data_IF_840293504499
#
_entry.id   IF_840293504499
#
_cell.length_a   1.000
_cell.length_b   1.000
_cell.length_c   1.000
_cell.angle_alpha   90.00
_cell.angle_beta   90.00
_cell.angle_gamma   90.00
#
_symmetry.space_group_name_H-M   'P 1'
#
loop_
_entity.id
_entity.type
_entity.pdbx_description
1 polymer ?
#
# COMPACT_ATOMS: atom_id res chain seq x y z
N UNK A 1 -17.68 12.54 14.98
CA UNK A 1 -15.87 11.86 14.63
C UNK A 1 -15.67 11.63 16.31
N UNK A 2 -15.09 10.31 16.58
CA UNK A 2 -14.18 10.42 17.35
C UNK A 2 -12.90 11.41 17.55
N UNK A 3 -12.72 12.24 16.71
CA UNK A 3 -11.43 13.05 16.53
C UNK A 3 -12.12 14.22 15.94
N UNK A 4 -12.77 15.07 16.06
CA UNK A 4 -13.64 16.45 15.99
C UNK A 4 -12.28 17.31 16.21
N UNK A 5 -12.71 18.07 16.03
CA UNK A 5 -11.68 19.33 15.82
C UNK A 5 -11.42 20.03 17.28
N UNK A 6 -12.47 19.97 17.87
CA UNK A 6 -12.25 20.29 19.60
C UNK A 6 -11.32 19.20 20.20
N UNK A 7 -11.59 17.89 19.49
CA UNK A 7 -10.22 17.15 20.67
C UNK A 7 -8.83 17.33 19.49
N UNK A 8 -8.76 17.52 18.48
CA UNK A 8 -7.74 17.94 17.47
C UNK A 8 -6.88 19.17 18.68
N UNK A 9 -7.65 19.91 18.30
CA UNK A 9 -7.51 21.05 19.10
C UNK A 9 -6.58 21.32 20.68
N UNK A 10 -7.52 19.96 21.37
CA UNK A 10 -6.86 19.89 22.78
C UNK A 10 -5.63 18.87 22.47
N UNK A 11 -5.44 18.11 21.61
CA UNK A 11 -4.06 17.43 21.62
C UNK A 11 -2.70 17.74 20.85
N UNK A 12 -3.18 19.19 20.33
CA UNK A 12 -2.55 20.05 19.82
C UNK A 12 -1.94 21.00 20.94
N UNK A 13 -3.09 21.36 21.64
CA UNK A 13 -2.33 22.64 22.56
C UNK A 13 -1.65 21.74 23.61
N UNK A 14 -1.80 20.48 24.34
CA UNK A 14 -1.11 19.66 25.34
C UNK A 14 -0.14 19.67 24.41
N UNK A 15 0.34 18.93 23.75
CA UNK A 15 1.64 18.91 23.14
C UNK A 15 2.36 20.04 22.63
N UNK A 16 1.88 21.48 22.68
CA UNK A 16 2.68 22.42 22.77
C UNK A 16 2.49 22.63 24.30
N UNK A 17 1.64 22.39 24.81
CA UNK A 17 2.46 22.49 26.63
C UNK A 17 3.57 21.05 27.35
N UNK A 18 4.20 20.62 26.09
CA UNK A 18 5.61 19.89 26.41
C UNK A 18 5.17 18.49 26.89
N UNK A 19 3.68 17.99 26.87
CA UNK A 19 3.38 16.95 26.84
C UNK A 19 3.76 15.36 26.00
N UNK A 20 4.05 14.42 25.94
CA UNK A 20 5.20 13.42 25.01
C UNK A 20 4.06 12.56 24.58
N UNK A 21 4.22 11.76 23.63
CA UNK A 21 3.60 10.61 23.07
C UNK A 21 2.72 9.91 23.88
N UNK A 22 3.46 9.47 24.97
CA UNK A 22 3.23 8.46 26.00
C UNK A 22 2.13 9.32 26.63
N UNK A 23 2.22 10.47 27.12
CA UNK A 23 1.26 11.03 28.10
C UNK A 23 0.39 11.48 27.57
N UNK A 24 0.27 11.70 25.90
CA UNK A 24 -1.35 12.12 24.83
C UNK A 24 -2.02 10.81 24.89
N UNK A 25 -1.34 9.50 24.51
CA UNK A 25 -1.86 8.13 24.72
C UNK A 25 -2.66 7.78 26.25
N UNK A 26 -2.12 8.20 27.15
CA UNK A 26 -2.66 7.34 28.46
C UNK A 26 -3.77 8.32 28.60
N UNK A 27 -3.29 9.32 28.63
CA UNK A 27 -4.76 10.92 29.18
C UNK A 27 -5.83 10.55 28.03
N UNK A 28 -5.75 10.62 26.55
CA UNK A 28 -6.80 10.10 26.25
C UNK A 28 -6.88 8.58 25.77
N UNK A 29 -6.83 8.16 26.22
CA UNK A 29 -6.89 6.53 26.46
C UNK A 29 -6.74 5.70 24.37
N UNK A 30 -5.65 6.05 23.83
CA UNK A 30 -4.53 6.02 22.63
C UNK A 30 -4.08 5.03 22.46
N UNK A 31 -4.26 3.95 21.42
CA UNK A 31 -3.23 3.44 20.85
C UNK A 31 -2.08 3.99 20.38
N UNK A 32 -1.26 3.18 19.79
CA UNK A 32 -0.13 3.23 19.56
C UNK A 32 -0.12 4.22 18.19
N UNK A 33 -1.36 3.16 17.33
CA UNK A 33 -1.28 3.30 15.97
C UNK A 33 -2.62 4.52 16.07
N UNK A 34 -3.26 4.84 16.72
CA UNK A 34 -4.54 6.23 17.25
C UNK A 34 -3.91 7.39 17.34
N UNK A 35 -2.90 7.62 18.11
CA UNK A 35 -2.45 8.40 18.32
C UNK A 35 -1.35 9.11 17.00
N UNK A 36 -0.87 8.00 16.49
CA UNK A 36 0.09 8.35 15.19
C UNK A 36 -0.99 9.16 14.28
N UNK A 37 -2.16 8.68 14.01
CA UNK A 37 -3.47 9.22 13.11
C UNK A 37 -3.44 10.18 13.64
N UNK A 38 -3.66 9.96 14.70
CA UNK A 38 -4.38 11.81 15.19
C UNK A 38 -2.82 13.50 15.03
N UNK A 39 -1.99 12.05 14.98
CA UNK A 39 -0.50 13.57 14.46
C UNK A 39 -0.76 13.66 13.35
N UNK A 40 -1.21 12.98 12.47
CA UNK A 40 -1.09 12.95 10.80
C UNK A 40 -2.40 13.84 10.51
N UNK A 41 -3.44 13.94 10.73
CA UNK A 41 -4.39 14.71 11.26
C UNK A 41 -4.27 16.49 11.47
N UNK A 42 -3.14 16.49 12.50
CA UNK A 42 -3.06 17.89 12.93
C UNK A 42 -2.15 18.46 11.52
N UNK A 43 -0.91 17.53 11.40
CA UNK A 43 -0.40 17.82 10.33
C UNK A 43 -0.87 18.45 8.89
N UNK A 44 -1.44 17.76 8.72
CA UNK A 44 -2.30 17.77 7.18
C UNK A 44 -2.90 19.12 7.31
N UNK A 45 -3.72 19.68 8.73
CA UNK A 45 -4.72 20.81 8.60
C UNK A 45 -3.65 21.89 8.41
N UNK A 46 -2.09 21.97 9.16
CA UNK A 46 -1.36 23.27 9.50
C UNK A 46 -0.66 23.17 7.37
N UNK A 47 -0.52 22.04 6.93
CA UNK A 47 -0.28 22.38 5.36
C UNK A 47 -1.41 22.30 4.43
N UNK A 48 -2.87 22.76 4.96
CA UNK A 48 -3.39 23.35 3.77
C UNK A 48 -4.30 24.43 4.02
N UNK A 49 -3.22 25.40 4.48
CA UNK A 49 -3.50 27.04 4.44
C UNK A 49 -2.28 27.50 3.50
N UNK A 50 -3.76 27.34 2.07
CA UNK A 50 -3.13 27.75 0.99
C UNK A 50 -2.31 26.37 -0.24
N UNK A 51 -3.58 25.90 -0.84
CA UNK A 51 -3.50 26.22 -1.90
C UNK A 51 -4.59 25.50 -2.81
N UNK A 52 -6.06 25.80 -3.12
CA UNK A 52 -6.86 25.41 -4.20
C UNK A 52 -6.45 25.86 -5.66
N UNK A 53 -5.98 25.17 -6.13
CA UNK A 53 -5.72 25.25 -7.72
C UNK A 53 -6.09 23.44 -8.06
N UNK A 54 -7.44 23.60 -8.48
CA UNK A 54 -7.83 22.71 -9.75
C UNK A 54 -7.25 23.03 -11.24
N UNK A 55 -6.19 21.67 -10.83
CA UNK A 55 -5.35 22.03 -12.24
C UNK A 55 -5.96 20.53 -12.98
N UNK A 56 -6.55 20.54 -13.93
CA UNK A 56 -6.86 19.88 -14.89
C UNK A 56 -5.94 19.81 -15.94
N UNK A 57 -5.07 18.78 -15.83
CA UNK A 57 -3.79 18.26 -16.70
C UNK A 57 -4.49 17.74 -18.22
N UNK A 58 -4.43 18.05 -19.42
CA UNK A 58 -4.63 17.21 -20.46
C UNK A 58 -2.68 16.85 -20.99
N UNK A 59 -2.99 15.11 -21.01
CA UNK A 59 -1.68 15.11 -21.40
C UNK A 59 -1.39 15.35 -22.40
N UNK A 60 0.11 15.49 -22.81
CA UNK A 60 0.71 15.66 -23.73
C UNK A 60 1.65 14.64 -24.38
N UNK A 61 2.34 13.97 -25.15
CA UNK A 61 3.06 13.29 -25.88
C UNK A 61 4.62 13.26 -25.37
N UNK A 62 4.75 11.52 -25.17
CA UNK A 62 6.21 11.56 -24.45
C UNK A 62 6.92 10.59 -25.73
N UNK A 63 8.14 11.31 -25.94
CA UNK A 63 8.85 10.33 -26.96
C UNK A 63 9.92 9.76 -26.41
N UNK A 64 10.55 8.57 -26.10
CA UNK A 64 11.76 7.77 -25.42
C UNK A 64 12.73 7.63 -26.12
N UNK A 65 13.93 7.98 -26.15
CA UNK A 65 15.28 7.55 -26.95
C UNK A 65 15.93 6.37 -26.25
N UNK A 66 17.08 5.41 -27.01
CA UNK A 66 17.43 4.19 -26.68
C UNK A 66 18.57 4.47 -25.95
N UNK A 67 18.81 5.88 -25.73
CA UNK A 67 20.11 6.15 -24.85
C UNK A 67 19.48 7.01 -23.39
N UNK A 68 18.16 5.92 -23.01
CA UNK A 68 16.93 6.64 -21.78
C UNK A 68 16.68 8.30 -21.80
N UNK A 69 17.58 8.94 -22.84
CA UNK A 69 16.75 10.31 -22.50
C UNK A 69 15.68 10.59 -23.14
N UNK A 70 14.78 11.52 -22.79
CA UNK A 70 12.69 11.88 -22.81
C UNK A 70 12.56 12.84 -23.32
N UNK A 71 11.78 12.70 -24.33
CA UNK A 71 10.93 13.88 -25.20
C UNK A 71 9.66 14.42 -24.48
N UNK A 72 9.22 15.05 -23.11
CA UNK A 72 8.13 15.21 -23.39
C UNK A 72 7.38 17.25 -23.47
N UNK A 73 6.02 16.65 -23.85
CA UNK A 73 4.99 17.88 -24.29
C UNK A 73 4.16 18.22 -23.18
N UNK A 74 3.72 19.07 -22.40
CA UNK A 74 2.23 19.23 -21.80
C UNK A 74 1.79 20.54 -22.04
N UNK A 75 0.72 20.61 -21.51
CA UNK A 75 -0.09 21.83 -21.97
C UNK A 75 0.07 22.56 -20.03
N UNK A 76 0.15 23.21 -20.27
CA UNK A 76 0.56 23.93 -18.72
C UNK A 76 -0.23 25.43 -18.67
N UNK A 77 -0.59 25.96 -17.61
CA UNK A 77 -0.49 27.61 -17.30
C UNK A 77 -0.06 28.42 -17.26
N UNK A 78 0.08 29.69 -18.11
CA UNK A 78 1.24 30.54 -17.98
C UNK A 78 1.92 31.23 -17.04
N UNK A 79 1.11 30.88 -15.68
CA UNK A 79 1.62 31.12 -14.46
C UNK A 79 3.06 29.69 -14.01
N UNK A 80 2.51 29.05 -14.51
CA UNK A 80 3.45 28.01 -14.16
C UNK A 80 4.83 27.57 -15.25
N UNK A 81 4.34 28.25 -15.95
CA UNK A 81 5.82 28.81 -17.48
C UNK A 81 7.12 29.51 -16.92
N UNK A 82 6.66 30.72 -15.91
CA UNK A 82 7.46 31.66 -15.50
C UNK A 82 8.24 31.63 -14.15
N UNK A 83 9.39 31.75 -14.18
CA UNK A 83 10.17 31.84 -13.25
C UNK A 83 10.38 30.19 -12.72
N UNK A 84 10.30 29.19 -13.59
CA UNK A 84 11.22 27.89 -12.57
C UNK A 84 12.21 27.71 -12.87
N UNK A 85 12.61 27.15 -12.03
CA UNK A 85 13.57 26.29 -10.95
C UNK A 85 13.39 25.00 -12.03
N UNK A 86 15.18 24.16 -12.80
CA UNK A 86 15.06 23.02 -13.80
C UNK A 86 14.16 22.04 -12.79
N UNK A 87 14.44 22.00 -11.46
CA UNK A 87 13.99 21.15 -10.34
C UNK A 87 12.17 21.17 -10.51
N UNK A 88 11.42 22.70 -10.48
CA UNK A 88 9.84 22.52 -10.81
C UNK A 88 9.45 22.21 -11.87
N UNK A 89 10.48 22.57 -12.77
CA UNK A 89 9.95 21.71 -14.31
C UNK A 89 10.29 20.78 -14.54
N UNK A 90 11.31 20.03 -13.81
CA UNK A 90 11.13 18.28 -14.22
C UNK A 90 9.45 17.70 -13.09
N UNK A 91 9.81 18.65 -12.19
CA UNK A 91 8.36 18.12 -11.32
C UNK A 91 7.14 18.09 -11.87
N UNK A 92 6.78 19.25 -12.33
CA UNK A 92 5.96 19.32 -13.46
C UNK A 92 5.52 18.53 -14.25
N UNK A 93 6.83 17.67 -15.11
CA UNK A 93 6.55 17.21 -16.05
C UNK A 93 6.25 15.62 -15.30
N UNK A 94 6.53 15.42 -14.07
CA UNK A 94 6.49 13.94 -13.52
C UNK A 94 7.60 13.49 -13.54
N UNK A 95 8.66 14.13 -13.47
CA UNK A 95 10.21 13.38 -13.07
C UNK A 95 11.01 14.01 -12.09
N UNK A 96 12.16 12.81 -11.33
CA UNK A 96 12.19 13.54 -10.36
C UNK A 96 13.62 14.16 -10.57
N UNK A 97 13.79 15.63 -9.55
CA UNK A 97 15.17 16.14 -10.11
C UNK A 97 16.31 15.87 -9.52
N UNK A 98 16.52 14.89 -8.95
CA UNK A 98 17.38 14.04 -8.43
C UNK A 98 17.75 12.93 -9.44
N UNK A 99 17.14 12.50 -10.34
CA UNK A 99 16.99 11.24 -11.30
C UNK A 99 17.81 11.62 -12.80
N UNK A 100 16.79 13.09 -12.67
CA UNK A 100 17.15 13.55 -14.17
C UNK A 100 17.74 14.66 -14.35
N UNK A 101 18.46 15.06 -15.63
CA UNK A 101 19.29 16.29 -15.87
C UNK A 101 18.12 16.85 -16.80
N UNK A 102 17.51 18.02 -16.77
CA UNK A 102 16.77 19.01 -17.31
C UNK A 102 18.08 19.36 -18.74
N UNK A 103 17.93 18.83 -19.93
CA UNK A 103 18.63 19.17 -21.11
C UNK A 103 17.87 20.32 -21.50
N UNK A 104 16.61 20.77 -21.86
CA UNK A 104 16.22 21.52 -22.77
C UNK A 104 14.60 22.01 -22.02
N UNK A 105 14.38 23.63 -22.03
CA UNK A 105 12.74 23.91 -21.26
C UNK A 105 12.65 24.69 -22.77
N UNK A 106 11.28 24.48 -23.04
CA UNK A 106 10.59 25.57 -23.62
C UNK A 106 9.37 25.57 -24.51
N UNK A 107 8.59 26.37 -24.43
CA UNK A 107 7.25 26.64 -24.80
C UNK A 107 6.73 27.30 -25.38
N UNK A 108 5.51 27.48 -26.26
CA UNK A 108 4.83 28.56 -26.84
C UNK A 108 2.95 28.49 -26.33
N UNK A 109 3.00 29.68 -26.33
CA UNK A 109 1.54 30.49 -25.92
C UNK A 109 0.64 30.08 -26.84
N UNK A 110 -0.61 29.82 -26.91
CA UNK A 110 -1.20 29.91 -27.97
C UNK A 110 -2.82 29.68 -27.06
N UNK A 111 -4.02 30.71 -27.77
CA UNK A 111 -5.01 30.29 -27.29
C UNK A 111 -5.42 30.70 -26.04
N UNK A 112 -6.89 30.30 -25.74
CA UNK A 112 -7.19 30.73 -24.52
C UNK A 112 -8.06 29.22 -24.32
N UNK A 113 -7.88 29.09 -22.70
CA UNK A 113 -8.92 28.11 -22.26
C UNK A 113 -10.56 28.89 -22.07
N UNK A 114 -11.38 28.54 -22.47
CA UNK A 114 -12.68 28.67 -22.06
C UNK A 114 -12.84 28.96 -21.44
N UNK A 115 -12.53 28.72 -20.13
CA UNK A 115 -13.47 28.42 -18.89
C UNK A 115 -13.06 29.62 -18.26
N UNK A 116 -11.56 29.56 -18.13
CA UNK A 116 -10.73 29.85 -17.04
C UNK A 116 -9.98 32.11 -17.66
N UNK A 117 -10.69 31.63 -19.58
CA UNK A 117 -9.95 32.96 -19.95
C UNK A 117 -8.23 33.45 -20.00
N UNK A 118 -7.81 32.38 -19.62
CA UNK A 118 -6.00 32.15 -19.62
C UNK A 118 -5.34 31.51 -20.54
N UNK A 119 -4.33 32.10 -20.80
CA UNK A 119 -3.74 32.08 -22.19
C UNK A 119 -3.24 30.30 -21.90
N UNK A 120 -3.25 29.33 -22.99
CA UNK A 120 -2.64 28.27 -23.25
C UNK A 120 -1.61 27.80 -23.26
N UNK A 121 -0.79 27.22 -22.36
CA UNK A 121 0.98 27.05 -23.21
C UNK A 121 1.30 25.54 -23.22
N UNK A 122 1.79 25.52 -24.21
CA UNK A 122 2.13 24.29 -24.58
C UNK A 122 4.02 24.01 -24.31
N UNK A 123 4.19 23.33 -23.17
CA UNK A 123 5.65 23.50 -22.58
C UNK A 123 6.06 21.54 -23.53
N UNK A 124 7.20 22.04 -23.33
CA UNK A 124 8.06 21.17 -24.13
C UNK A 124 9.79 20.55 -23.16
N UNK A 125 9.95 18.97 -22.56
CA UNK A 125 11.51 18.99 -22.03
C UNK A 125 11.78 18.48 -23.20
N UNK A 126 13.26 18.00 -22.57
CA UNK A 126 13.71 17.15 -22.90
C UNK A 126 14.68 17.15 -21.56
N UNK A 127 14.94 15.50 -21.78
CA UNK A 127 15.88 15.11 -20.29
C UNK A 127 16.24 14.24 -20.34
N UNK A 128 18.01 14.10 -19.58
CA UNK A 128 18.48 12.84 -19.76
C UNK A 128 18.56 12.37 -18.28
N UNK A 129 18.58 10.89 -18.21
CA UNK A 129 18.89 10.49 -16.89
C UNK A 129 20.45 10.66 -16.12
N UNK A 130 20.23 10.91 -15.03
CA UNK A 130 22.06 11.15 -14.19
C UNK A 130 22.23 9.63 -14.00
N UNK A 131 23.05 9.04 -14.98
CA UNK A 131 23.92 8.29 -15.24
C UNK A 131 24.49 7.69 -13.67
N UNK A 132 23.65 7.02 -12.75
CA UNK A 132 23.92 6.14 -11.80
C UNK A 132 23.53 4.47 -12.04
N UNK A 133 24.17 3.90 -12.27
CA UNK A 133 23.56 2.75 -12.75
C UNK A 133 24.05 1.63 -11.52
N UNK A 134 22.76 1.86 -10.27
CA UNK A 134 23.21 1.00 -9.22
C UNK A 134 22.14 -0.16 -9.42
N UNK A 135 22.76 -1.35 -9.46
CA UNK A 135 22.12 -2.56 -9.90
C UNK A 135 21.22 -3.41 -8.40
N UNK A 136 20.99 -3.98 -8.96
CA UNK A 136 19.95 -4.71 -7.62
C UNK A 136 21.06 -5.23 -6.50
N UNK A 137 22.02 -5.84 -7.31
CA UNK A 137 23.08 -6.56 -5.96
C UNK A 137 23.33 -5.80 -5.08
N UNK A 138 24.11 -3.84 -5.63
CA UNK A 138 23.96 -2.82 -4.86
C UNK A 138 23.37 -2.47 -3.76
N UNK A 139 21.94 -2.63 -4.32
CA UNK A 139 20.60 -2.28 -3.35
C UNK A 139 21.06 -3.72 -2.13
N UNK A 140 21.09 -4.93 -2.43
CA UNK A 140 20.76 -6.06 -1.70
C UNK A 140 22.09 -6.05 -0.65
N UNK A 141 23.37 -5.61 -1.58
CA UNK A 141 24.53 -4.88 -0.18
C UNK A 141 24.18 -3.62 0.22
N UNK A 142 23.48 -2.91 0.12
CA UNK A 142 22.88 -1.50 1.07
C UNK A 142 21.90 -1.94 2.42
N UNK A 143 20.88 -2.72 1.86
CA UNK A 143 20.41 -3.05 2.62
C UNK A 143 20.58 -4.45 3.54
N UNK A 144 21.92 -4.78 3.66
CA UNK A 144 22.51 -6.57 4.45
C UNK A 144 23.15 -5.50 5.47
N UNK A 145 23.57 -4.03 4.88
CA UNK A 145 24.83 -3.46 6.08
C UNK A 145 23.82 -2.12 6.93
N UNK A 146 22.67 -2.07 6.53
CA UNK A 146 22.08 -0.79 6.40
C UNK A 146 20.59 -1.18 7.67
N UNK A 147 20.42 -2.47 7.59
CA UNK A 147 19.01 -2.42 7.62
C UNK A 147 19.75 -3.33 9.43
N UNK A 148 18.91 -2.75 10.62
CA UNK A 148 19.09 -3.31 11.85
C UNK A 148 17.47 -3.90 12.13
N UNK A 149 18.23 -5.39 13.03
CA UNK A 149 16.86 -6.09 13.05
C UNK A 149 16.36 -5.32 14.68
N UNK A 150 15.28 -5.53 14.46
CA UNK A 150 14.16 -5.08 15.76
C UNK A 150 14.76 -5.61 16.95
N UNK A 151 14.75 -5.27 18.18
CA UNK A 151 15.54 -6.21 19.36
C UNK A 151 14.07 -6.48 20.19
N UNK A 152 14.28 -7.98 20.91
CA UNK A 152 13.24 -8.35 21.16
C UNK A 152 12.57 -7.64 21.99
N UNK A 153 13.25 -6.98 23.29
CA UNK A 153 13.26 -6.04 24.52
C UNK A 153 12.64 -5.08 24.33
N UNK A 154 12.20 -4.60 23.00
CA UNK A 154 11.33 -3.47 22.53
C UNK A 154 9.93 -3.90 22.27
N UNK A 155 9.27 -5.32 22.27
CA UNK A 155 8.06 -6.13 21.98
C UNK A 155 7.71 -7.45 22.91
N UNK A 156 7.23 -7.04 24.02
CA UNK A 156 7.01 -8.38 25.12
C UNK A 156 5.58 -8.66 24.30
N UNK A 157 5.49 -9.44 23.82
CA UNK A 157 4.81 -10.48 23.52
C UNK A 157 3.82 -10.73 24.92
N UNK A 158 2.54 -10.37 24.92
CA UNK A 158 1.89 -10.94 26.00
C UNK A 158 1.49 -12.36 25.42
N UNK A 159 2.08 -13.45 26.45
CA UNK A 159 1.88 -14.70 26.26
C UNK A 159 0.61 -15.13 26.82
N UNK A 160 -0.34 -15.04 26.46
CA UNK A 160 -1.88 -15.51 26.24
C UNK A 160 -1.30 -16.88 25.39
N UNK A 161 -1.06 -17.84 25.80
CA UNK A 161 -1.43 -19.01 24.74
C UNK A 161 -2.60 -18.95 24.30
N UNK A 162 -2.74 -18.84 22.63
CA UNK A 162 -4.01 -19.09 22.58
C UNK A 162 -4.43 -20.60 22.59
N UNK A 163 -5.96 -20.40 22.94
CA UNK A 163 -6.71 -21.64 23.32
C UNK A 163 -7.48 -21.61 22.05
N UNK A 164 -7.36 -21.32 21.20
CA UNK A 164 -7.95 -21.21 19.51
C UNK A 164 -7.25 -21.93 18.71
N UNK A 165 -7.79 -22.23 17.67
CA UNK A 165 -6.99 -23.23 16.27
C UNK A 165 -7.36 -22.51 15.21
N UNK A 166 -7.96 -21.22 15.53
CA UNK A 166 -8.19 -19.97 14.74
C UNK A 166 -6.56 -19.35 13.64
N UNK A 167 -6.76 -19.13 12.66
CA UNK A 167 -5.83 -18.43 12.05
C UNK A 167 -6.20 -17.30 11.56
N UNK A 168 -5.64 -16.41 11.53
CA UNK A 168 -6.04 -15.14 10.11
C UNK A 168 -4.81 -14.79 9.41
N UNK A 169 -5.76 -14.40 7.95
CA UNK A 169 -5.38 -14.10 6.55
C UNK A 169 -5.67 -12.82 6.39
N UNK A 170 -4.43 -12.15 5.99
CA UNK A 170 -5.19 -10.79 5.93
C UNK A 170 -4.46 -10.47 4.77
N UNK A 171 -5.23 -10.37 3.08
CA UNK A 171 -4.08 -10.07 2.38
C UNK A 171 -4.83 -8.11 1.67
N UNK A 172 -3.52 -7.76 1.50
CA UNK A 172 -3.17 -6.63 1.05
C UNK A 172 -2.49 -6.59 -0.57
N UNK A 173 -3.46 -6.10 -1.11
CA UNK A 173 -3.34 -6.17 -2.31
C UNK A 173 -3.40 -4.73 -3.03
N UNK A 174 -2.65 -4.29 -4.25
CA UNK A 174 -3.01 -2.95 -5.03
C UNK A 174 -3.16 -2.02 -3.71
N UNK A 175 -2.24 -2.21 -3.05
CA UNK A 175 -1.61 -0.71 -1.21
C UNK A 175 -1.68 0.54 -2.43
N UNK A 176 -0.88 0.39 -3.45
CA UNK A 176 -0.60 1.60 -4.18
C UNK A 176 -0.10 3.15 -3.65
N UNK A 177 0.73 2.50 -2.31
CA UNK A 177 1.42 4.07 -1.94
C UNK A 177 2.37 4.79 -2.97
N UNK A 178 2.03 6.02 -2.96
CA UNK A 178 2.32 6.85 -3.30
C UNK A 178 0.87 7.40 -4.05
N UNK A 179 0.09 7.13 -4.57
CA UNK A 179 -1.21 7.75 -4.85
C UNK A 179 -2.44 7.28 -3.38
N UNK A 180 -1.97 6.18 -3.01
CA UNK A 180 -2.73 5.74 -1.42
C UNK A 180 -1.91 7.02 -0.21
N UNK A 181 -2.92 7.63 0.17
CA UNK A 181 -2.78 8.86 0.94
C UNK A 181 -2.13 7.80 2.25
N UNK A 182 -1.53 7.77 3.23
CA UNK A 182 -1.45 7.07 4.25
C UNK A 182 -1.88 7.26 5.43
N UNK A 183 -2.70 8.35 5.61
CA UNK A 183 -3.70 8.59 6.61
C UNK A 183 -5.19 7.33 5.90
N UNK A 184 -4.94 6.82 4.36
CA UNK A 184 -6.29 5.89 4.31
C UNK A 184 -5.69 4.55 4.98
N UNK A 185 -4.43 4.38 4.61
CA UNK A 185 -3.78 2.99 5.28
C UNK A 185 -3.92 2.85 6.93
N UNK A 186 -3.91 3.90 7.05
CA UNK A 186 -3.74 3.69 8.88
C UNK A 186 -5.54 3.95 9.42
N UNK A 187 -6.29 3.98 8.68
CA UNK A 187 -7.46 4.19 8.96
C UNK A 187 -8.24 2.52 8.89
N UNK A 188 -7.69 2.07 8.61
CA UNK A 188 -7.72 0.49 8.07
C UNK A 188 -6.88 -0.16 9.45
N UNK A 189 -5.69 0.33 9.18
CA UNK A 189 -4.78 -0.41 10.55
C UNK A 189 -5.73 -0.57 11.81
N UNK A 190 -6.31 0.93 12.33
CA UNK A 190 -7.01 1.68 13.40
C UNK A 190 -8.25 0.48 13.52
N UNK A 191 -9.02 0.39 12.33
CA UNK A 191 -10.48 -1.34 12.18
C UNK A 191 -9.76 -2.48 11.70
N UNK A 192 -8.33 -2.82 11.96
CA UNK A 192 -7.58 -3.89 12.01
C UNK A 192 -7.51 -3.77 13.28
N UNK A 193 -6.89 -3.11 13.95
CA UNK A 193 -6.98 -3.26 15.61
C UNK A 193 -7.92 -3.48 16.60
N UNK A 194 -8.89 -3.08 16.28
CA UNK A 194 -10.13 -2.80 16.37
C UNK A 194 -10.98 -4.36 16.02
N UNK A 195 -10.83 -4.86 15.68
CA UNK A 195 -11.19 -6.28 15.16
C UNK A 195 -10.74 -7.25 15.62
N UNK A 196 -9.34 -7.10 16.19
CA UNK A 196 -8.40 -8.39 16.60
C UNK A 196 -8.36 -7.78 18.09
N UNK A 197 -8.46 -6.82 18.36
CA UNK A 197 -8.37 -6.50 19.98
C UNK A 197 -8.44 -7.53 21.27
N UNK A 198 -9.45 -8.36 21.16
CA UNK A 198 -9.70 -9.06 22.09
C UNK A 198 -9.64 -10.62 21.76
N UNK A 199 -9.07 -11.00 20.59
CA UNK A 199 -9.04 -12.17 20.20
C UNK A 199 -7.16 -12.55 19.97
N UNK A 200 -6.86 -13.82 20.09
CA UNK A 200 -5.73 -14.58 19.62
C UNK A 200 -5.82 -15.24 18.75
N UNK A 201 -4.64 -15.39 18.10
CA UNK A 201 -4.90 -16.38 16.80
C UNK A 201 -3.24 -17.24 16.27
N UNK A 202 -3.75 -18.44 15.92
CA UNK A 202 -2.60 -19.38 16.28
C UNK A 202 -1.35 -19.38 15.29
N UNK A 203 -2.06 -18.62 14.37
CA UNK A 203 -1.40 -17.99 13.16
C UNK A 203 -1.88 -16.95 12.58
N UNK A 204 -1.07 -16.02 12.04
CA UNK A 204 -1.12 -14.46 11.29
C UNK A 204 -0.75 -14.64 9.82
N UNK A 205 -1.09 -14.65 8.74
CA UNK A 205 -0.98 -14.71 7.60
C UNK A 205 -0.76 -13.50 6.68
N UNK A 206 0.25 -12.98 6.82
CA UNK A 206 0.02 -11.71 6.38
C UNK A 206 0.60 -11.65 4.30
N UNK A 207 -0.23 -11.55 3.23
CA UNK A 207 -0.08 -11.46 2.24
C UNK A 207 -0.22 -10.35 1.65
N UNK A 208 1.13 -9.69 1.15
CA UNK A 208 1.59 -8.44 -0.14
C UNK A 208 1.19 -9.50 -1.02
N UNK A 209 0.12 -9.16 -1.91
CA UNK A 209 -0.18 -9.55 -3.39
C UNK A 209 0.20 -8.91 -4.29
N UNK A 210 1.10 -8.10 -4.18
CA UNK A 210 1.61 -6.98 -5.50
C UNK A 210 0.90 -5.65 -5.35
N UNK A 211 1.60 -4.82 -6.42
CA UNK A 211 1.39 -3.70 -6.31
C UNK A 211 0.80 -2.92 -4.74
N UNK A 212 1.91 -2.93 -3.97
CA UNK A 212 2.12 -2.44 -2.88
C UNK A 212 2.59 -1.09 -3.18
N UNK A 213 3.41 -0.30 -3.99
CA UNK A 213 4.00 0.53 -4.57
C UNK A 213 3.22 0.80 -6.04
N UNK A 214 3.01 2.47 -6.55
CA UNK A 214 2.62 2.82 -7.54
C UNK A 214 3.49 2.54 -8.90
N UNK A 215 4.92 2.49 -8.72
CA UNK A 215 5.70 2.17 -9.12
C UNK A 215 6.90 1.44 -8.57
N UNK A 216 7.76 0.31 -10.05
CA UNK A 216 8.47 -0.39 -9.66
C UNK A 216 9.70 0.52 -9.75
N UNK A 217 10.06 1.51 -10.14
CA UNK A 217 11.34 2.51 -9.96
C UNK A 217 11.46 3.87 -8.40
N UNK A 218 12.67 4.29 -8.74
CA UNK A 218 12.68 5.21 -7.16
C UNK A 218 13.29 6.28 -8.18
N UNK A 219 13.05 6.53 -9.38
CA UNK A 219 13.61 7.49 -10.04
C UNK A 219 13.03 8.41 -11.31
N UNK A 220 11.89 6.77 -11.43
CA UNK A 220 10.65 7.47 -12.30
C UNK A 220 9.29 7.18 -11.90
N UNK A 221 8.11 7.05 -12.06
CA UNK A 221 6.87 6.54 -11.68
C UNK A 221 6.73 6.12 -13.63
N UNK A 222 7.12 4.67 -12.88
CA UNK A 222 6.49 3.48 -14.31
C UNK A 222 6.28 2.06 -13.80
N UNK A 223 5.62 1.50 -14.35
CA UNK A 223 5.17 -0.13 -14.27
C UNK A 223 6.82 -0.88 -14.63
N UNK A 224 6.53 -2.05 -13.89
CA UNK A 224 7.30 -3.25 -14.26
C UNK A 224 7.78 -2.86 -15.90
N UNK A 225 6.67 -3.18 -16.56
CA UNK A 225 6.78 -3.19 -17.89
C UNK A 225 7.81 -1.29 -18.87
N UNK A 226 7.50 -0.69 -17.75
CA UNK A 226 8.02 0.57 -18.21
C UNK A 226 6.50 1.71 -18.45
N UNK A 227 5.23 0.91 -18.45
CA UNK A 227 4.26 1.90 -18.67
C UNK A 227 4.49 3.13 -18.11
N UNK A 228 4.57 4.59 -18.15
CA UNK A 228 4.41 5.47 -17.52
C UNK A 228 2.94 5.86 -16.97
N UNK A 229 3.08 6.23 -15.27
CA UNK A 229 2.26 6.47 -15.03
C UNK A 229 2.28 8.41 -14.36
N UNK A 230 1.32 8.77 -13.98
CA UNK A 230 1.07 10.05 -12.98
C UNK A 230 2.62 9.84 -11.84
N UNK A 231 2.88 10.95 -12.29
CA UNK A 231 3.87 11.19 -10.83
C UNK A 231 3.72 10.87 -9.29
N UNK A 232 4.38 10.32 -8.76
CA UNK A 232 4.61 10.29 -6.94
C UNK A 232 5.74 10.18 -6.37
N UNK A 233 5.83 10.76 -5.50
CA UNK A 233 7.48 10.94 -4.89
C UNK A 233 7.99 9.18 -4.05
N UNK A 234 8.09 8.93 -5.30
CA UNK A 234 8.55 7.53 -4.59
C UNK A 234 9.51 6.98 -3.31
N UNK A 235 10.31 8.38 -2.55
CA UNK A 235 10.98 8.28 -1.52
C UNK A 235 10.12 8.45 -0.48
N UNK A 236 9.17 9.40 -0.34
CA UNK A 236 7.67 9.30 0.31
C UNK A 236 6.88 8.01 0.73
N UNK A 237 6.58 7.20 -0.58
CA UNK A 237 5.79 6.27 -0.72
C UNK A 237 6.89 4.88 -0.23
N UNK A 238 8.17 4.97 -0.57
CA UNK A 238 8.51 4.17 0.58
C UNK A 238 8.71 3.86 2.11
N UNK A 239 8.65 5.53 2.69
CA UNK A 239 8.71 6.01 4.06
C UNK A 239 7.26 5.34 4.43
N UNK A 240 6.19 5.76 3.77
CA UNK A 240 4.62 5.60 3.76
C UNK A 240 4.63 3.87 4.11
N UNK A 241 5.19 3.31 3.36
CA UNK A 241 4.97 2.07 3.40
C UNK A 241 5.85 1.21 4.40
N UNK A 242 7.34 1.83 4.59
CA UNK A 242 8.03 1.05 5.96
C UNK A 242 7.57 1.22 7.17
N UNK A 243 6.55 2.75 7.38
CA UNK A 243 5.88 3.10 8.53
C UNK A 243 4.60 2.36 8.55
N UNK A 244 4.02 2.20 7.58
CA UNK A 244 2.20 1.15 7.61
C UNK A 244 2.63 -0.57 7.80
N UNK A 245 3.78 -0.66 7.46
CA UNK A 245 4.61 -2.33 7.48
C UNK A 245 4.77 -2.79 8.79
N UNK A 246 5.44 -1.72 9.63
CA UNK A 246 6.09 -1.86 11.28
C UNK A 246 4.68 -1.46 12.04
N UNK A 247 3.91 -0.43 11.65
CA UNK A 247 3.10 -0.56 12.61
C UNK A 247 1.43 -2.01 12.66
N UNK A 248 1.47 -2.31 11.11
CA UNK A 248 0.98 -3.81 10.84
C UNK A 248 1.83 -4.90 11.85
N UNK A 249 3.26 -4.92 11.58
CA UNK A 249 3.82 -6.20 12.61
C UNK A 249 3.00 -6.11 14.15
N UNK A 250 3.82 -4.65 14.53
CA UNK A 250 3.28 -4.48 15.58
C UNK A 250 2.03 -5.17 16.22
N UNK A 251 0.82 -4.47 15.40
CA UNK A 251 -0.84 -4.95 15.65
C UNK A 251 -0.75 -6.63 15.86
N UNK A 252 -0.15 -7.36 14.99
CA UNK A 252 -0.52 -8.29 15.06
C UNK A 252 0.38 -9.25 15.71
N UNK A 253 1.47 -8.97 15.87
CA UNK A 253 2.17 -9.55 17.02
C UNK A 253 1.68 -9.86 18.70
N UNK A 254 0.82 -8.91 18.49
CA UNK A 254 0.30 -8.91 20.33
C UNK A 254 -0.85 -9.51 20.07
N UNK A 255 -1.63 -10.39 18.89
CA UNK A 255 -2.54 -11.31 18.63
C UNK A 255 -2.48 -12.48 17.60
N UNK A 256 -1.16 -13.01 17.87
CA UNK A 256 -0.55 -14.46 16.97
C UNK A 256 0.38 -14.75 17.57
N UNK A 257 0.61 -16.29 17.86
CA UNK A 257 1.37 -17.03 18.23
C UNK A 257 2.76 -16.84 17.20
N UNK A 258 2.02 -17.36 15.82
CA UNK A 258 3.02 -17.21 14.98
C UNK A 258 2.65 -16.05 13.64
N UNK A 259 3.34 -15.79 12.70
CA UNK A 259 3.27 -14.44 11.60
C UNK A 259 4.17 -14.86 10.31
N UNK A 260 3.91 -15.24 9.77
CA UNK A 260 3.87 -15.68 8.24
C UNK A 260 3.64 -14.49 7.12
N UNK A 261 4.63 -14.07 6.54
CA UNK A 261 4.79 -12.99 5.60
C UNK A 261 4.72 -14.08 3.80
N UNK A 262 3.54 -13.35 3.43
CA UNK A 262 3.84 -13.70 1.66
C UNK A 262 3.84 -12.63 0.83
N UNK A 263 4.87 -13.02 -0.32
CA UNK A 263 4.76 -11.62 -1.17
C UNK A 263 5.20 -12.11 -2.50
N UNK A 264 4.24 -11.48 -3.00
CA UNK A 264 4.69 -11.91 -4.60
C UNK A 264 4.35 -10.36 -5.37
N UNK A 265 5.11 -9.87 -6.47
CA UNK A 265 5.70 -8.88 -7.31
C UNK A 265 4.25 -8.51 -7.85
N UNK A 266 3.46 -7.33 -8.58
CA UNK A 266 2.74 -7.22 -8.75
C UNK A 266 3.20 -6.41 -10.01
N UNK A 267 1.98 -5.73 -11.30
CA UNK A 267 2.50 -5.16 -12.38
C UNK A 267 2.99 -3.68 -12.48
N UNK A 268 2.97 -3.33 -11.11
CA UNK A 268 3.16 -2.19 -10.92
C UNK A 268 4.98 -1.46 -9.90
N UNK A 269 5.37 -3.08 -9.29
CA UNK A 269 6.25 -2.82 -8.02
C UNK A 269 6.79 -4.17 -8.53
N UNK A 270 7.25 -4.98 -9.40
CA UNK A 270 7.63 -6.07 -9.21
C UNK A 270 8.91 -6.32 -8.67
N UNK A 271 9.82 -5.50 -8.78
CA UNK A 271 11.13 -5.99 -8.06
C UNK A 271 11.42 -4.97 -6.74
N UNK A 272 10.87 -3.91 -7.28
CA UNK A 272 10.39 -2.73 -5.68
C UNK A 272 9.95 -3.31 -4.30
N UNK A 273 8.67 -4.17 -4.74
CA UNK A 273 8.22 -5.13 -3.33
C UNK A 273 9.37 -6.32 -3.14
N UNK A 274 9.71 -7.04 -4.04
CA UNK A 274 10.96 -7.85 -3.74
C UNK A 274 12.04 -7.86 -2.37
N UNK A 275 12.44 -6.49 -2.99
CA UNK A 275 13.76 -5.63 -2.32
C UNK A 275 13.09 -4.99 -1.05
N UNK A 276 11.73 -4.53 -1.15
CA UNK A 276 11.01 -3.93 -0.01
C UNK A 276 11.07 -4.96 0.78
N UNK A 277 10.14 -6.27 0.82
CA UNK A 277 10.14 -7.43 1.70
C UNK A 277 11.37 -7.85 1.63
N UNK A 278 12.51 -7.95 1.17
CA UNK A 278 13.69 -8.22 1.61
C UNK A 278 13.92 -7.20 2.97
N UNK A 279 14.03 -5.94 2.56
CA UNK A 279 14.32 -4.92 3.64
C UNK A 279 13.66 -5.35 4.67
N UNK A 280 12.41 -5.67 5.11
CA UNK A 280 11.53 -6.19 6.26
C UNK A 280 11.48 -7.47 6.69
N UNK A 281 11.88 -8.19 5.94
CA UNK A 281 12.64 -9.84 6.79
C UNK A 281 13.94 -9.89 7.47
N UNK A 282 14.70 -8.73 6.96
CA UNK A 282 15.71 -8.63 7.96
C UNK A 282 15.19 -7.82 9.32
N UNK A 283 14.29 -6.76 9.07
CA UNK A 283 14.07 -5.93 10.24
C UNK A 283 13.45 -6.36 11.26
N UNK A 284 12.50 -7.58 10.51
CA UNK A 284 11.50 -8.64 11.60
C UNK A 284 11.65 -9.68 11.93
N UNK A 285 12.99 -10.28 11.67
CA UNK A 285 13.18 -11.22 11.27
C UNK A 285 12.89 -11.91 12.74
N UNK A 286 13.00 -11.60 14.10
CA UNK A 286 12.70 -12.51 15.49
C UNK A 286 11.10 -12.51 15.39
N UNK A 287 9.90 -11.83 14.37
CA UNK A 287 8.82 -11.63 14.83
C UNK A 287 8.09 -12.61 14.13
N UNK A 288 8.34 -12.38 13.02
CA UNK A 288 8.13 -13.18 11.56
C UNK A 288 8.81 -13.97 10.43
N UNK A 289 8.55 -14.76 10.09
CA UNK A 289 8.36 -15.72 9.12
C UNK A 289 8.07 -15.61 7.78
N UNK A 290 9.33 -15.01 6.99
CA UNK A 290 9.05 -14.48 5.51
C UNK A 290 9.34 -15.22 4.40
N UNK A 291 8.38 -15.15 3.40
CA UNK A 291 8.27 -16.60 2.26
C UNK A 291 8.57 -15.41 1.19
N UNK A 292 9.79 -15.13 0.66
CA UNK A 292 9.96 -14.39 -0.24
C UNK A 292 10.15 -15.24 -1.76
N UNK A 293 9.75 -14.68 -2.52
CA UNK A 293 9.81 -15.65 -3.89
C UNK A 293 9.47 -14.27 -5.25
N UNK A 294 10.65 -14.57 -5.97
CA UNK A 294 10.56 -13.82 -7.48
C UNK A 294 9.62 -14.63 -8.17
N UNK A 295 9.02 -15.26 -8.21
CA UNK A 295 7.89 -15.79 -9.01
C UNK A 295 6.84 -14.67 -9.25
N UNK A 296 5.46 -15.27 -9.93
CA UNK A 296 4.32 -14.64 -10.02
C UNK A 296 3.56 -15.24 -9.28
N UNK A 297 3.61 -15.97 -8.17
CA UNK A 297 2.72 -16.74 -7.48
C UNK A 297 2.86 -17.68 -6.44
N UNK A 298 2.81 -17.84 -5.49
CA UNK A 298 3.37 -18.66 -4.23
C UNK A 298 2.39 -19.39 -3.57
N UNK A 299 2.81 -20.37 -3.04
CA UNK A 299 1.73 -21.37 -2.58
C UNK A 299 2.21 -21.34 -1.05
N UNK A 300 1.30 -21.76 -0.05
CA UNK A 300 1.67 -21.82 1.36
C UNK A 300 0.05 -22.47 1.80
N UNK A 301 0.64 -23.20 3.09
CA UNK A 301 -0.45 -23.83 3.77
C UNK A 301 -0.37 -23.43 5.23
N UNK A 302 -1.75 -23.43 5.20
CA UNK A 302 -2.18 -22.83 6.60
C UNK A 302 -3.49 -23.88 7.52
N UNK A 303 -2.68 -24.61 8.13
CA UNK A 303 -3.69 -25.80 8.55
C UNK A 303 -3.63 -26.68 7.40
N UNK A 304 -5.12 -27.37 7.44
CA UNK A 304 -5.09 -28.10 5.96
C UNK A 304 -6.22 -26.76 5.01
N UNK A 305 -5.56 -25.79 4.80
CA UNK A 305 -6.19 -25.08 3.90
C UNK A 305 -5.09 -24.70 2.95
N UNK A 306 -4.80 -24.81 1.81
CA UNK A 306 -3.68 -24.20 0.77
C UNK A 306 -4.15 -23.13 0.03
N UNK A 307 -3.68 -22.38 0.72
CA UNK A 307 -3.50 -20.65 0.04
C UNK A 307 -2.79 -20.69 -1.24
N UNK A 308 -3.55 -19.84 -2.78
CA UNK A 308 -2.44 -19.69 -3.86
C UNK A 308 -2.53 -18.31 -3.31
N UNK A 309 -1.36 -17.91 -3.76
CA UNK A 309 -0.96 -15.83 -3.74
C UNK A 309 -0.41 -15.53 -5.12
N UNK A 310 -1.28 -14.93 -5.99
CA UNK A 310 -0.98 -14.13 -6.71
C UNK A 310 -1.45 -12.98 -6.98
N UNK A 311 -0.71 -12.28 -8.06
CA UNK A 311 -1.26 -10.59 -8.25
C UNK A 311 -2.76 -10.48 -9.43
N UNK A 312 -2.55 -11.34 -10.15
CA UNK A 312 -3.78 -11.46 -11.19
C UNK A 312 -3.81 -11.02 -12.17
N UNK A 313 -2.72 -10.83 -12.70
CA UNK A 313 -2.28 -10.12 -13.97
C UNK A 313 -1.85 -11.32 -14.96
N UNK A 314 -1.47 -12.17 -14.38
CA UNK A 314 -0.88 -13.38 -14.97
C UNK A 314 -1.84 -14.40 -14.39
N UNK A 315 -2.42 -15.57 -15.50
CA UNK A 315 -2.35 -17.19 -15.26
C UNK A 315 -3.41 -17.28 -13.99
N UNK A 316 -4.13 -16.18 -13.79
CA UNK A 316 -5.45 -16.58 -13.35
C UNK A 316 -6.38 -17.32 -13.25
N UNK A 317 -6.53 -17.33 -14.68
CA UNK A 317 -7.63 -18.64 -15.49
C UNK A 317 -7.18 -19.34 -15.17
N UNK A 318 -5.97 -20.04 -14.49
CA UNK A 318 -5.28 -21.41 -14.86
C UNK A 318 -5.06 -21.45 -13.15
N UNK A 319 -5.31 -21.07 -12.33
CA UNK A 319 -4.82 -21.29 -10.97
C UNK A 319 -5.31 -22.60 -9.87
N UNK A 320 -6.37 -22.92 -10.38
CA UNK A 320 -7.08 -24.07 -9.72
C UNK A 320 -5.97 -25.17 -10.46
N UNK A 321 -5.82 -25.31 -11.29
CA UNK A 321 -4.91 -26.18 -12.30
C UNK A 321 -3.82 -26.30 -11.87
N UNK A 322 -2.95 -24.94 -11.53
CA UNK A 322 -1.36 -24.84 -11.23
C UNK A 322 -1.40 -25.22 -9.61
N UNK A 323 -2.14 -25.20 -8.94
CA UNK A 323 -2.49 -25.02 -7.44
C UNK A 323 -2.10 -26.82 -7.62
N UNK A 324 -2.69 -27.75 -8.25
CA UNK A 324 -2.91 -29.29 -8.61
C UNK A 324 -1.39 -29.62 -9.09
N UNK A 325 -0.92 -28.79 -9.75
CA UNK A 325 0.11 -29.29 -10.83
C UNK A 325 1.66 -29.06 -9.99
N UNK A 326 1.53 -27.80 -9.83
CA UNK A 326 2.64 -26.91 -9.18
C UNK A 326 3.27 -27.80 -7.35
N UNK A 327 1.82 -27.91 -6.97
CA UNK A 327 2.29 -28.19 -5.07
C UNK A 327 1.19 -30.06 -4.60
N UNK A 328 1.26 -31.10 -5.87
CA UNK A 328 0.74 -32.00 -5.86
C UNK A 328 0.51 -32.49 -4.25
N UNK A 329 1.57 -32.22 -3.38
CA UNK A 329 1.54 -33.07 -2.29
C UNK A 329 0.81 -32.39 -1.28
N UNK A 330 1.13 -30.86 -1.21
CA UNK A 330 -0.29 -29.80 -0.39
C UNK A 330 -1.71 -30.05 -1.14
N UNK A 331 -2.45 -30.06 -2.11
CA UNK A 331 -3.17 -30.34 -2.49
C UNK A 331 -3.91 -31.79 -2.24
N UNK A 332 -2.82 -32.44 -2.20
CA UNK A 332 -3.44 -33.63 -1.33
C UNK A 332 -3.65 -33.83 0.04
N UNK A 333 -3.21 -33.40 0.45
CA UNK A 333 -3.39 -32.96 2.22
C UNK A 333 -3.82 -31.88 2.75
N UNK A 334 -4.52 -30.89 1.67
CA UNK A 334 -5.62 -29.82 2.20
C UNK A 334 -6.82 -29.85 1.94
N UNK A 335 -7.66 -29.95 2.57
CA UNK A 335 -9.08 -30.25 2.56
C UNK A 335 -9.61 -28.97 2.36
N UNK A 336 -9.41 -27.63 2.15
CA UNK A 336 -10.04 -26.28 1.60
C UNK A 336 -8.96 -25.83 0.52
N UNK A 337 -9.06 -24.90 -0.60
CA UNK A 337 -7.90 -24.54 -1.41
C UNK A 337 -8.67 -22.91 -1.59
N UNK A 338 -7.74 -22.09 -1.75
CA UNK A 338 -8.30 -20.73 -1.89
C UNK A 338 -7.35 -20.10 -2.57
N UNK A 339 -7.53 -19.45 -3.65
CA UNK A 339 -6.61 -18.38 -4.44
C UNK A 339 -7.37 -17.16 -4.20
N UNK A 340 -5.91 -16.10 -4.10
CA UNK A 340 -5.91 -14.47 -3.59
C UNK A 340 -5.67 -14.00 -4.67
N UNK A 341 -6.32 -13.38 -5.12
CA UNK A 341 -5.49 -12.12 -6.33
C UNK A 341 -6.18 -10.57 -5.97
N UNK A 342 -5.12 -9.87 -6.61
CA UNK A 342 -5.95 -8.42 -6.81
C UNK A 342 -5.79 -8.30 -8.18
N UNK A 343 -5.76 -7.00 -8.63
CA UNK A 343 -4.92 -6.14 -9.59
C UNK A 343 -6.50 -5.65 -10.32
N UNK A 344 -7.27 -6.04 -10.30
CA UNK A 344 -8.77 -5.44 -10.97
C UNK A 344 -9.52 -4.53 -10.39
N UNK A 345 -8.81 -4.04 -9.08
CA UNK A 345 -9.42 -3.60 -8.21
C UNK A 345 -10.94 -3.89 -7.92
N UNK A 346 -11.25 -4.93 -7.76
CA UNK A 346 -12.96 -5.35 -7.66
C UNK A 346 -13.07 -6.71 -6.59
N UNK A 347 -13.86 -6.62 -6.40
CA UNK A 347 -14.08 -7.82 -5.06
C UNK A 347 -14.80 -8.79 -5.55
N UNK A 348 -14.22 -9.65 -5.85
CA UNK A 348 -15.05 -11.23 -6.97
C UNK A 348 -14.85 -12.10 -6.09
N UNK A 349 -16.05 -13.08 -5.64
CA UNK A 349 -15.91 -14.43 -4.88
C UNK A 349 -16.14 -15.50 -5.63
N UNK A 350 -16.12 -16.32 -6.18
CA UNK A 350 -16.16 -17.24 -7.61
C UNK A 350 -15.57 -18.78 -7.29
N UNK A 351 -15.62 -19.67 -7.38
CA UNK A 351 -15.21 -21.45 -7.97
C UNK A 351 -15.39 -21.11 -8.96
N UNK A 352 -13.24 -21.41 -9.18
CA UNK A 352 -12.35 -21.32 -9.89
C UNK A 352 -12.08 -23.12 -10.66
N UNK A 353 -11.65 -22.94 -11.90
CA UNK A 353 -11.18 -24.64 -12.32
C UNK A 353 -12.86 -24.94 -13.24
N UNK A 354 -12.39 -26.56 -13.08
CA UNK A 354 -13.74 -27.35 -13.44
C UNK A 354 -14.54 -27.24 -11.94
N UNK A 355 -15.33 -27.99 -12.41
CA UNK A 355 -17.02 -27.81 -11.31
C UNK A 355 -16.56 -28.56 -9.85
N UNK A 356 -15.53 -29.43 -10.35
CA UNK A 356 -14.75 -30.75 -9.25
C UNK A 356 -13.99 -30.23 -8.82
N UNK A 357 -13.02 -29.24 -8.43
CA UNK A 357 -11.86 -29.05 -8.37
C UNK A 357 -11.34 -28.39 -6.80
N UNK A 358 -12.84 -27.59 -6.34
CA UNK A 358 -13.32 -27.13 -5.06
C UNK A 358 -12.39 -26.09 -5.23
N UNK A 359 -11.35 -25.27 -5.79
CA UNK A 359 -11.23 -23.77 -5.56
C UNK A 359 -11.35 -23.03 -5.65
N UNK A 360 -11.84 -22.14 -4.16
CA UNK A 360 -12.24 -20.58 -4.28
C UNK A 360 -11.52 -19.46 -4.67
N UNK A 361 -11.84 -18.98 -5.67
CA UNK A 361 -10.77 -17.19 -6.08
C UNK A 361 -11.76 -16.75 -5.18
N UNK A 362 -11.01 -15.91 -4.28
CA UNK A 362 -10.76 -14.50 -3.18
C UNK A 362 -10.04 -13.04 -4.27
N UNK A 363 -10.78 -12.78 -5.26
CA UNK A 363 -9.93 -11.34 -5.76
C UNK A 363 -10.69 -10.19 -4.52
N UNK A 364 -9.52 -9.82 -4.41
CA UNK A 364 -9.67 -8.80 -3.41
C UNK A 364 -9.69 -7.55 -3.83
N UNK A 365 -10.23 -6.63 -3.09
CA UNK A 365 -10.27 -4.88 -3.39
C UNK A 365 -9.21 -4.52 -3.03
N UNK A 366 -8.95 -3.11 -3.42
CA UNK A 366 -8.06 -2.21 -3.08
C UNK A 366 -8.41 -1.17 -2.36
N UNK A 367 -7.65 -0.20 -0.81
CA UNK A 367 -7.55 0.86 -0.49
C UNK A 367 -7.37 1.53 -1.05
N UNK A 368 -6.48 1.70 -2.44
CA UNK A 368 -6.54 3.16 -3.25
C UNK A 368 -8.11 3.76 -3.62
N UNK A 369 -7.68 5.00 -3.71
CA UNK A 369 -8.75 6.19 -3.75
C UNK A 369 -9.08 5.33 -5.41
N UNK A 370 -10.13 6.26 -5.94
CA UNK A 370 -10.04 6.28 -7.77
C UNK A 370 -8.82 7.29 -8.05
N UNK A 371 -8.88 6.70 -9.11
CA UNK A 371 -7.78 7.70 -9.74
C UNK A 371 -8.23 7.89 -10.95
N UNK A 372 -7.77 9.17 -11.68
CA UNK A 372 -8.30 9.71 -12.84
C UNK A 372 -8.11 8.64 -13.90
N UNK A 373 -7.45 7.43 -14.23
CA UNK A 373 -7.46 6.26 -14.92
C UNK A 373 -8.97 5.44 -15.11
N UNK A 374 -9.11 4.96 -13.73
CA UNK A 374 -10.46 4.45 -12.99
C UNK A 374 -11.67 5.34 -13.29
N UNK A 375 -11.61 6.85 -13.04
CA UNK A 375 -12.26 7.70 -13.30
C UNK A 375 -13.08 7.40 -14.96
N UNK A 376 -11.94 7.47 -16.02
CA UNK A 376 -11.99 7.89 -17.26
C UNK A 376 -12.73 6.45 -17.55
N UNK A 377 -12.04 5.37 -17.01
CA UNK A 377 -12.64 3.43 -17.40
C UNK A 377 -13.83 3.73 -17.11
N UNK A 378 -14.85 4.84 -16.22
CA UNK A 378 -16.15 4.42 -15.43
C UNK A 378 -15.99 2.91 -14.46
N UNK A 379 -14.90 2.55 -13.81
CA UNK A 379 -14.36 2.16 -12.67
C UNK A 379 -14.60 3.05 -11.40
N UNK A 380 -15.87 3.46 -11.28
CA UNK A 380 -15.84 4.54 -10.26
C UNK A 380 -16.59 3.95 -8.97
N UNK A 381 -17.08 2.56 -8.96
CA UNK A 381 -17.75 1.83 -8.23
C UNK A 381 -16.49 0.67 -7.53
N UNK A 382 -15.61 0.92 -7.77
CA UNK A 382 -14.56 0.21 -6.66
C UNK A 382 -14.83 0.24 -4.74
N UNK A 383 -14.78 -1.16 -4.45
CA UNK A 383 -15.33 -1.29 -3.28
C UNK A 383 -13.91 -1.50 -2.08
N UNK A 384 -13.50 0.38 -1.79
CA UNK A 384 -12.52 0.19 -1.35
C UNK A 384 -12.83 -0.11 0.43
N UNK A 385 -11.96 -1.26 0.55
CA UNK A 385 -12.15 -1.93 1.90
C UNK A 385 -10.71 -3.15 2.06
N UNK A 386 -10.76 -3.28 2.44
CA UNK A 386 -9.43 -4.42 3.13
C UNK A 386 -10.33 -5.67 3.78
N UNK A 387 -10.09 -7.34 3.07
CA UNK A 387 -10.98 -8.60 3.31
C UNK A 387 -9.89 -8.91 4.72
N UNK A 388 -10.65 -9.66 5.59
CA UNK A 388 -9.73 -10.50 6.45
C UNK A 388 -10.45 -11.74 6.90
N UNK A 389 -9.69 -12.62 6.60
CA UNK A 389 -10.18 -13.81 6.18
C UNK A 389 -9.57 -14.55 8.13
N UNK A 390 -10.96 -15.20 8.90
CA UNK A 390 -11.15 -16.24 9.67
C UNK A 390 -10.70 -17.05 9.21
N UNK A 391 -9.76 -17.99 9.70
CA UNK A 391 -9.38 -19.78 9.54
C UNK A 391 -9.41 -20.46 10.58
N UNK A 392 -10.38 -21.63 10.58
CA UNK A 392 -10.20 -23.16 11.35
C UNK A 392 -9.20 -23.53 10.48
N UNK A 393 -8.56 -25.09 11.23
CA UNK A 393 -7.98 -25.78 10.86
C UNK A 393 -8.21 -26.23 8.97
N UNK A 394 -9.52 -26.34 8.51
CA UNK A 394 -9.75 -26.62 7.54
C UNK A 394 -10.74 -25.90 6.73
N UNK A 395 -10.79 -24.76 7.21
CA UNK A 395 -11.49 -23.65 6.06
C UNK A 395 -11.83 -22.33 6.32
N UNK A 396 -12.00 -21.22 5.58
CA UNK A 396 -12.77 -19.64 5.86
C UNK A 396 -13.43 -20.11 6.57
N UNK A 397 -13.71 -19.52 7.68
CA UNK A 397 -14.76 -19.63 8.99
C UNK A 397 -15.98 -18.48 8.74
N UNK A 398 -15.24 -17.27 8.38
CA UNK A 398 -15.32 -15.78 8.51
C UNK A 398 -14.69 -15.19 7.27
N UNK A 399 -15.23 -13.78 6.80
CA UNK A 399 -14.87 -12.73 5.99
C UNK A 399 -15.39 -11.37 6.84
N UNK A 400 -14.53 -10.89 7.10
CA UNK A 400 -14.23 -9.21 7.90
C UNK A 400 -14.26 -8.23 6.90
N UNK A 401 -14.91 -7.46 6.62
CA UNK A 401 -14.84 -6.05 5.69
C UNK A 401 -14.29 -4.82 6.34
N UNK A 402 -13.15 -4.46 5.98
CA UNK A 402 -12.91 -3.06 7.12
C UNK A 402 -12.98 -2.38 5.86
N UNK A 403 -13.41 -0.94 6.22
CA UNK A 403 -13.95 0.28 5.08
C UNK A 403 -13.18 1.46 5.39
N UNK A 404 -12.86 2.40 4.80
CA UNK A 404 -12.27 3.71 4.83
C UNK A 404 -13.34 4.90 5.68
N UNK A 405 -14.50 4.18 6.70
CA UNK A 405 -14.96 4.97 7.06
C UNK A 405 -14.37 5.93 8.41
N UNK A 406 -15.02 6.88 9.08
CA UNK A 406 -14.32 7.78 10.00
C UNK A 406 -14.93 6.72 11.65
N UNK A 407 -13.08 6.87 12.14
CA UNK A 407 -12.99 5.93 13.49
C UNK A 407 -14.33 6.81 14.41
N UNK A 408 -15.14 5.75 15.03
CA UNK A 408 -16.19 6.59 15.50
C UNK A 408 -15.86 5.69 16.89
N UNK A 409 -16.34 6.69 18.25
CA UNK A 409 -16.56 6.09 19.57
C UNK A 409 -17.18 4.94 20.07
N UNK A 410 -17.84 4.12 18.94
CA UNK A 410 -18.89 3.13 19.09
C UNK A 410 -18.55 1.81 19.75
N UNK A 411 -17.14 1.70 19.71
CA UNK A 411 -16.99 0.18 19.84
C UNK A 411 -16.47 0.24 21.03
N UNK A 412 -17.00 0.97 22.28
CA UNK A 412 -16.99 0.33 23.19
C UNK A 412 -18.55 0.79 24.01
N UNK A 413 -19.16 -0.01 23.57
CA UNK A 413 -20.47 -0.30 24.41
C UNK A 413 -20.29 -1.29 25.32
N UNK A 414 -19.87 -0.87 26.64
CA UNK A 414 -19.74 -1.58 27.57
C UNK A 414 -21.03 -2.11 27.81
N UNK A 415 -21.24 -3.61 28.51
CA UNK A 415 -22.17 -4.25 28.82
C UNK A 415 -22.76 -4.05 30.02
N UNK A 416 -22.23 -2.45 30.74
CA UNK A 416 -23.04 -1.67 31.49
C UNK A 416 -24.19 -0.70 31.57
N UNK A 417 -24.71 -0.76 30.63
CA UNK A 417 -26.25 -0.12 30.54
C UNK A 417 -27.55 -0.70 29.81
N UNK A 418 -27.22 -2.24 30.05
CA UNK A 418 -28.88 -2.90 30.31
C UNK A 418 -28.19 -3.49 31.67
N UNK A 419 -29.00 -2.62 32.60
CA UNK A 419 -29.43 -2.94 33.44
C UNK A 419 -30.85 -1.96 34.32
#
# INVERSE_FOLDING_TARGET
MKYDDNFLNRIKQDRSDGMTQSDLQDKYNLTHTQIKYVYRLLHNRDTNTDTTTDDHFEFGSVTRNQDGSVVANKLISLNQAQNLSDADILTIFGYDPDSFNLNSFSYSAWGKDKATCQPLVSAKIKISPINDTVTTNDFIQVINNEVEPVAQTNFQRQTQTSSTDQSLVIPLYDMHFGITDIQVAYTYLCHLEDLISNKQYHDVVLVFGGDTFHSDFMTKTQTAKNTQLDHVNNKQALKDATEFFDDLIRIVNNHADHIDVLAVGGNHDYDKQYLFMYAMSIKWQKFAEFHLTTETRQYFQCGHVMLAVLHGDQALNKIANLMSTEQPQMWADCTSRIALSGHFHKNVIRQVGNNDNGVMLYQCSTIKPNDQYEADKGFTMSGHKLEVFTLNDHRVTAINYLYNDPITETSQLTLDDAI
#
